data_IF_877864023564
#
_entry.id   IF_877864023564
#
_cell.length_a   1.000
_cell.length_b   1.000
_cell.length_c   1.000
_cell.angle_alpha   90.00
_cell.angle_beta   90.00
_cell.angle_gamma   90.00
#
_symmetry.space_group_name_H-M   'P 1'
#
loop_
_entity.id
_entity.type
_entity.pdbx_description
1 polymer ?
#
# COMPACT_ATOMS: atom_id res chain seq x y z
N UNK A 1 -12.99 13.25 -4.66
CA UNK A 1 -12.25 14.62 -4.63
C UNK A 1 -10.67 14.36 -4.92
N UNK A 2 -10.34 13.51 -3.46
CA UNK A 2 -9.28 13.02 -3.34
C UNK A 2 -8.80 12.08 -4.54
N UNK A 3 -8.96 11.36 -5.18
CA UNK A 3 -8.52 10.17 -6.10
C UNK A 3 -8.11 11.25 -7.45
N UNK A 4 -9.50 12.06 -8.05
CA UNK A 4 -9.40 12.84 -8.87
C UNK A 4 -8.09 14.26 -9.06
N UNK A 5 -7.68 14.50 -7.73
CA UNK A 5 -6.78 15.46 -7.50
C UNK A 5 -5.16 14.51 -7.67
N UNK A 6 -5.19 13.24 -7.34
CA UNK A 6 -3.83 12.60 -7.49
C UNK A 6 -3.79 11.79 -8.89
N UNK A 7 -5.17 11.71 -9.54
CA UNK A 7 -4.40 11.51 -10.95
C UNK A 7 -4.11 12.57 -11.87
N UNK A 8 -4.85 13.90 -11.07
CA UNK A 8 -4.31 14.99 -12.15
C UNK A 8 -2.95 15.13 -11.73
N UNK A 9 -1.93 15.40 -10.64
CA UNK A 9 -0.74 15.32 -9.90
C UNK A 9 -0.11 14.18 -10.94
N UNK A 10 -0.67 12.73 -11.02
CA UNK A 10 0.34 11.93 -12.09
C UNK A 10 0.25 12.40 -13.20
N UNK A 11 -1.24 12.99 -13.59
CA UNK A 11 -0.74 13.32 -15.41
C UNK A 11 0.35 14.43 -15.25
N UNK A 12 0.15 15.35 -14.94
CA UNK A 12 1.02 16.46 -14.42
C UNK A 12 2.39 16.24 -14.61
N UNK A 13 2.60 15.32 -13.61
CA UNK A 13 4.06 14.64 -13.60
C UNK A 13 4.47 14.06 -14.59
N UNK A 14 3.52 13.14 -15.11
CA UNK A 14 3.56 12.17 -16.12
C UNK A 14 3.99 13.17 -17.80
N UNK A 15 3.17 13.90 -18.06
CA UNK A 15 3.51 14.88 -19.27
C UNK A 15 4.58 15.57 -19.42
N UNK A 16 5.12 15.81 -18.55
CA UNK A 16 6.55 16.83 -18.26
C UNK A 16 7.62 15.43 -18.70
N UNK A 17 7.82 15.27 -20.06
CA UNK A 17 8.93 14.38 -20.33
C UNK A 17 10.10 14.51 -20.32
N UNK A 18 10.22 16.48 -19.97
CA UNK A 18 11.71 16.90 -19.65
C UNK A 18 12.00 16.58 -18.34
N UNK A 19 11.30 16.04 -17.31
CA UNK A 19 12.14 16.17 -15.91
C UNK A 19 13.02 14.21 -15.59
N UNK A 20 13.00 13.50 -16.52
CA UNK A 20 13.13 11.68 -16.57
C UNK A 20 14.38 12.19 -16.17
N UNK A 21 14.35 12.57 -15.34
CA UNK A 21 16.29 11.77 -14.30
C UNK A 21 15.82 10.49 -13.71
N UNK A 22 16.53 9.77 -12.47
CA UNK A 22 16.35 8.97 -11.11
C UNK A 22 15.14 9.50 -10.51
N UNK A 23 15.00 10.70 -9.93
CA UNK A 23 13.99 11.23 -9.15
C UNK A 23 12.84 10.99 -9.45
N UNK A 24 12.64 11.24 -10.75
CA UNK A 24 11.34 11.13 -11.23
C UNK A 24 10.68 9.84 -11.44
N UNK A 25 11.71 8.66 -11.54
CA UNK A 25 11.11 7.11 -11.67
C UNK A 25 10.62 6.94 -10.22
N UNK A 26 11.44 7.46 -8.87
CA UNK A 26 10.84 7.09 -7.69
C UNK A 26 9.72 7.87 -7.36
N UNK A 27 9.03 8.50 -7.93
CA UNK A 27 7.78 9.75 -7.79
C UNK A 27 6.79 9.05 -8.78
N UNK A 28 7.29 8.54 -9.79
CA UNK A 28 6.11 7.67 -10.93
C UNK A 28 5.62 6.34 -10.39
N UNK A 29 6.29 5.73 -9.43
CA UNK A 29 6.38 4.32 -8.69
C UNK A 29 5.41 4.96 -7.46
N UNK A 30 5.50 5.98 -6.61
CA UNK A 30 4.85 6.23 -6.01
C UNK A 30 3.24 6.58 -6.28
N UNK A 31 2.97 6.95 -7.57
CA UNK A 31 2.23 7.84 -7.94
C UNK A 31 1.28 6.23 -8.80
N UNK A 32 1.92 5.55 -9.33
CA UNK A 32 1.05 4.36 -9.54
C UNK A 32 0.82 3.39 -8.39
N UNK A 33 1.60 3.65 -7.18
CA UNK A 33 0.97 2.56 -5.90
C UNK A 33 -0.10 3.55 -5.21
N UNK A 34 -0.46 4.71 -5.47
CA UNK A 34 -1.60 5.74 -4.98
C UNK A 34 -2.89 5.23 -6.17
N UNK A 35 -2.88 5.13 -7.01
CA UNK A 35 -3.36 4.56 -8.38
C UNK A 35 -3.92 2.87 -7.98
N UNK A 36 -3.58 2.21 -7.89
CA UNK A 36 -3.71 0.89 -7.45
C UNK A 36 -4.18 0.84 -5.98
N UNK A 37 -3.90 1.82 -5.12
CA UNK A 37 -4.63 1.61 -4.06
C UNK A 37 -6.51 1.87 -4.26
N UNK A 38 -6.11 3.31 -4.63
CA UNK A 38 -7.69 3.61 -5.32
C UNK A 38 -8.49 2.73 -6.49
N UNK A 39 -7.99 1.85 -7.02
CA UNK A 39 -9.10 0.90 -7.98
C UNK A 39 -8.98 -0.27 -6.70
N UNK A 40 -8.49 -0.89 -6.01
CA UNK A 40 -8.55 -1.39 -4.75
C UNK A 40 -9.47 -1.69 -3.93
N UNK A 41 -9.86 0.02 -3.18
CA UNK A 41 -11.00 0.07 -2.66
C UNK A 41 -12.05 0.19 -3.21
N UNK A 42 -11.76 0.74 -4.74
CA UNK A 42 -13.06 0.71 -5.64
C UNK A 42 -13.59 -0.75 -5.51
N UNK A 43 -12.47 -1.35 -6.27
CA UNK A 43 -12.84 -2.96 -6.08
C UNK A 43 -13.74 -3.82 -5.07
N UNK A 44 -12.94 -3.42 -3.50
CA UNK A 44 -14.17 -3.89 -2.38
C UNK A 44 -14.94 -3.35 -2.35
N UNK A 45 -15.36 -1.80 -2.36
CA UNK A 45 -16.99 -1.31 -2.82
C UNK A 45 -17.68 -1.93 -3.51
N UNK A 46 -17.13 -2.13 -4.16
CA UNK A 46 -18.47 -2.57 -6.09
C UNK A 46 -18.87 -4.07 -4.67
N UNK A 47 -17.44 -4.81 -4.68
CA UNK A 47 -17.39 -6.19 -4.31
C UNK A 47 -18.32 -6.43 -2.66
N UNK A 48 -18.38 -5.63 -2.18
CA UNK A 48 -18.67 -5.39 -0.48
C UNK A 48 -20.56 -5.24 -0.62
N UNK A 49 -20.87 -3.91 -2.10
CA UNK A 49 -22.10 -3.43 -1.92
C UNK A 49 -22.79 -4.77 -3.45
N UNK A 50 -22.35 -5.37 -4.12
CA UNK A 50 -22.53 -6.42 -4.44
C UNK A 50 -23.09 -8.03 -3.68
N UNK A 51 -22.41 -7.99 -2.80
CA UNK A 51 -22.81 -8.73 -1.64
C UNK A 51 -23.73 -8.58 -0.94
N UNK A 52 -23.53 -7.30 -0.30
CA UNK A 52 -24.95 -6.99 0.51
C UNK A 52 -26.47 -7.18 -0.11
N UNK A 53 -26.52 -6.55 -1.67
CA UNK A 53 -27.57 -6.57 -2.49
C UNK A 53 -28.13 -7.63 -2.80
N UNK A 54 -27.47 -8.35 -3.05
CA UNK A 54 -27.35 -10.26 -3.35
C UNK A 54 -27.31 -10.90 -2.53
N UNK A 55 -27.83 -10.14 -0.92
CA UNK A 55 -27.86 -11.81 0.33
C UNK A 55 -29.17 -12.30 -0.60
N UNK A 56 -29.45 -13.66 -0.42
CA UNK A 56 -30.30 -14.63 -0.56
C UNK A 56 -30.93 -14.61 0.83
N UNK A 57 -32.33 -14.64 0.24
CA UNK A 57 -33.06 -14.88 1.54
C UNK A 57 -33.67 -16.19 1.64
N UNK A 58 -32.86 -16.87 1.00
CA UNK A 58 -33.56 -18.45 0.80
C UNK A 58 -32.15 -19.40 1.26
N UNK A 59 -32.40 -20.91 1.42
CA UNK A 59 -31.54 -21.21 1.86
C UNK A 59 -30.81 -22.20 1.01
N UNK A 60 -30.98 -22.18 -0.34
CA UNK A 60 -30.56 -22.68 -1.45
C UNK A 60 -29.73 -21.75 -2.26
N UNK A 61 -30.16 -20.23 -2.08
CA UNK A 61 -29.83 -19.14 -2.72
C UNK A 61 -27.86 -19.09 -1.80
N UNK A 62 -28.33 -19.11 -0.37
CA UNK A 62 -26.93 -19.25 0.58
C UNK A 62 -26.28 -20.37 0.25
N UNK A 63 -26.38 -21.47 -0.40
CA UNK A 63 -25.41 -22.49 -0.67
C UNK A 63 -24.76 -22.44 -2.07
N UNK A 64 -25.52 -21.21 -3.05
CA UNK A 64 -24.75 -20.77 -4.53
C UNK A 64 -24.08 -19.81 -3.64
N UNK A 65 -24.41 -19.13 -3.01
CA UNK A 65 -23.48 -17.72 -2.50
C UNK A 65 -22.31 -17.96 -1.89
N UNK A 66 -22.62 -19.24 -0.52
CA UNK A 66 -21.45 -19.80 -0.07
C UNK A 66 -20.23 -20.40 -1.36
N UNK A 67 -20.81 -20.77 -2.22
CA UNK A 67 -20.03 -21.12 -3.30
C UNK A 67 -18.78 -20.94 -3.85
N UNK A 68 -17.60 -21.11 -3.17
CA UNK A 68 -16.25 -20.86 -3.33
C UNK A 68 -15.87 -19.74 -3.92
N UNK A 69 -16.58 -19.47 -5.14
CA UNK A 69 -16.12 -17.92 -6.31
C UNK A 69 -16.02 -16.67 -5.51
N UNK A 70 -17.52 -16.47 -4.76
CA UNK A 70 -17.47 -15.06 -4.22
C UNK A 70 -16.83 -14.57 -3.29
N UNK A 71 -16.97 -15.70 -2.03
CA UNK A 71 -16.34 -15.84 -0.78
C UNK A 71 -14.85 -16.04 -1.11
N UNK A 72 -14.17 -16.15 -1.93
CA UNK A 72 -12.61 -15.99 -3.16
C UNK A 72 -12.48 -14.80 -3.38
N UNK A 73 -13.16 -14.61 -4.29
CA UNK A 73 -13.41 -12.91 -4.72
C UNK A 73 -13.01 -11.45 -3.71
N UNK A 74 -14.20 -11.81 -2.52
CA UNK A 74 -14.21 -11.23 -1.29
C UNK A 74 -12.84 -11.43 -0.31
N UNK A 75 -12.50 -12.89 -0.46
CA UNK A 75 -11.23 -12.64 0.32
C UNK A 75 -10.03 -12.21 -0.39
N UNK A 76 -10.20 -12.32 -1.56
CA UNK A 76 -8.75 -11.88 -2.83
C UNK A 76 -8.77 -10.05 -2.77
N UNK A 77 -9.52 -9.44 -2.93
CA UNK A 77 -9.96 -7.98 -2.62
C UNK A 77 -10.06 -7.65 -1.35
N UNK A 78 -9.68 -8.26 -0.58
CA UNK A 78 -9.59 -7.82 0.65
C UNK A 78 -7.92 -7.73 1.08
N UNK A 79 -7.39 -8.98 0.83
CA UNK A 79 -5.62 -8.99 0.96
C UNK A 79 -5.20 -8.14 -0.41
N UNK A 80 -5.73 -8.07 -1.09
CA UNK A 80 -5.33 -7.37 -2.84
C UNK A 80 -5.39 -5.61 -2.26
N UNK A 81 -6.51 -5.69 -1.64
CA UNK A 81 -6.52 -4.03 -0.85
C UNK A 81 -5.37 -4.03 0.34
N UNK A 82 -5.15 -4.71 1.51
CA UNK A 82 -3.94 -4.52 2.54
C UNK A 82 -2.58 -4.16 1.55
N UNK A 83 -2.87 -5.13 0.54
CA UNK A 83 -1.49 -4.99 -0.36
C UNK A 83 -0.88 -3.88 -0.87
N UNK A 84 -1.88 -3.16 -1.50
CA UNK A 84 -1.58 -2.05 -2.31
C UNK A 84 -1.57 -0.63 -1.15
N UNK A 85 -2.48 -1.17 0.07
CA UNK A 85 -2.00 -0.21 0.96
C UNK A 85 -0.46 -0.12 2.03
N UNK A 86 -0.21 -1.46 2.03
CA UNK A 86 1.40 -1.49 2.58
C UNK A 86 2.08 -0.83 1.15
N UNK A 87 2.04 -1.79 0.09
CA UNK A 87 3.12 -0.59 -0.80
C UNK A 87 2.83 0.67 -1.05
N UNK A 88 1.71 1.07 -0.49
CA UNK A 88 1.22 2.70 -0.94
C UNK A 88 2.51 3.75 0.27
N UNK A 89 2.26 2.77 1.79
CA UNK A 89 3.37 3.09 2.35
C UNK A 89 4.88 3.13 2.42
N UNK A 90 4.89 1.76 2.10
CA UNK A 90 6.23 1.58 1.35
C UNK A 90 7.31 2.40 0.32
N UNK A 91 6.11 2.87 -0.69
CA UNK A 91 6.76 3.66 -1.69
C UNK A 91 7.10 4.84 -0.79
N UNK A 92 6.37 5.63 -0.13
CA UNK A 92 6.23 6.89 0.74
C UNK A 92 7.82 6.65 1.36
N UNK A 93 8.23 5.82 1.84
CA UNK A 93 8.93 5.31 2.72
C UNK A 93 10.38 5.72 1.95
N UNK A 94 10.33 5.15 1.07
CA UNK A 94 11.26 4.76 0.06
C UNK A 94 11.47 6.61 -0.66
N UNK A 95 10.83 7.02 -0.99
CA UNK A 95 10.91 8.58 -1.10
C UNK A 95 11.34 9.29 -0.53
N UNK A 96 11.09 9.42 0.88
CA UNK A 96 11.86 9.80 2.27
C UNK A 96 12.73 9.88 2.36
N UNK A 97 13.55 8.61 2.39
CA UNK A 97 15.04 7.87 2.60
C UNK A 97 15.45 8.37 1.21
N UNK A 98 14.99 8.65 -0.06
CA UNK A 98 15.70 9.08 -1.16
C UNK A 98 15.96 10.35 -0.67
N UNK A 99 15.07 11.00 -0.71
CA UNK A 99 15.20 12.72 -0.46
C UNK A 99 16.42 12.75 0.53
N UNK A 100 16.48 12.37 1.78
CA UNK A 100 17.14 12.53 2.99
C UNK A 100 18.94 11.98 2.53
N UNK A 101 18.83 10.91 1.55
CA UNK A 101 20.40 10.57 0.76
C UNK A 101 20.46 11.57 0.12
N UNK A 102 19.93 11.81 -0.93
CA UNK A 102 20.25 12.89 -1.81
C UNK A 102 20.74 13.96 -1.67
N UNK A 103 19.81 14.68 -0.48
CA UNK A 103 20.79 15.92 0.55
C UNK A 103 21.83 15.87 1.15
N UNK A 104 21.87 14.57 1.66
CA UNK A 104 23.36 14.35 2.85
C UNK A 104 24.36 13.97 2.36
N UNK A 105 24.25 12.76 0.82
CA UNK A 105 24.84 12.30 0.33
C UNK A 105 25.09 12.83 -0.80
N UNK A 106 25.63 13.87 -1.33
CA UNK A 106 26.15 14.03 -2.78
C UNK A 106 26.67 12.70 -3.59
N UNK A 107 26.90 11.47 -3.35
CA UNK A 107 27.75 10.45 -4.12
C UNK A 107 27.33 9.47 -4.26
N UNK A 108 25.73 8.96 -4.32
CA UNK A 108 25.56 7.44 -4.58
C UNK A 108 25.37 7.12 -5.87
N UNK A 109 26.21 5.69 -6.28
CA UNK A 109 26.01 5.14 -7.30
C UNK A 109 24.50 4.54 -7.70
N UNK A 110 23.76 5.91 -8.42
CA UNK A 110 22.49 6.06 -9.01
C UNK A 110 21.43 4.47 -9.34
N UNK A 111 22.49 3.62 -10.22
CA UNK A 111 21.56 2.50 -10.79
C UNK A 111 21.46 1.30 -9.56
N UNK A 112 22.65 0.98 -9.22
CA UNK A 112 22.23 -0.23 -8.37
C UNK A 112 21.25 -0.12 -7.00
N UNK A 113 21.58 0.80 -6.39
CA UNK A 113 20.44 1.24 -5.95
C UNK A 113 19.12 1.56 -5.54
N UNK A 114 18.39 2.47 -7.00
CA UNK A 114 17.22 2.26 -7.69
C UNK A 114 16.95 1.12 -7.57
N UNK A 115 17.50 -0.33 -8.03
CA UNK A 115 17.39 -1.85 -8.42
C UNK A 115 16.92 -2.06 -6.45
N UNK A 116 17.93 -1.80 -5.65
CA UNK A 116 17.21 -2.37 -4.16
C UNK A 116 16.40 -1.19 -3.81
N UNK A 117 15.83 -0.34 -3.81
CA UNK A 117 15.04 0.78 -3.44
C UNK A 117 13.46 0.10 -4.27
N UNK A 118 13.42 -0.33 -5.31
CA UNK A 118 12.30 -0.82 -5.95
C UNK A 118 11.93 -2.15 -5.78
N UNK A 119 12.86 -3.31 -4.82
CA UNK A 119 13.07 -4.43 -4.55
C UNK A 119 12.23 -3.95 -3.19
N UNK A 120 12.44 -3.31 -2.04
CA UNK A 120 12.11 -2.72 -1.14
C UNK A 120 10.83 -2.37 -1.35
N UNK A 121 10.55 -0.97 -2.20
CA UNK A 121 8.93 -0.90 -2.43
C UNK A 121 8.16 -1.97 -2.82
N UNK A 122 8.53 -2.96 -3.36
CA UNK A 122 7.09 -3.78 -3.76
C UNK A 122 7.16 -5.01 -3.35
N UNK A 123 8.45 -5.56 -3.00
CA UNK A 123 8.95 -7.01 -2.06
C UNK A 123 8.94 -6.64 -1.09
N UNK A 124 8.71 -5.73 -0.27
CA UNK A 124 8.67 -5.80 1.50
C UNK A 124 7.16 -5.70 1.77
N UNK A 125 6.19 -5.14 1.23
CA UNK A 125 5.11 -5.15 1.55
C UNK A 125 4.49 -6.81 1.32
N UNK A 126 4.66 -7.59 0.34
CA UNK A 126 4.33 -8.57 -0.02
C UNK A 126 4.85 -9.88 0.93
N UNK A 127 5.97 -9.49 1.66
CA UNK A 127 6.54 -10.46 2.60
C UNK A 127 5.89 -9.91 3.95
N UNK A 128 5.10 -9.03 4.04
CA UNK A 128 4.24 -9.24 5.48
C UNK A 128 2.63 -9.29 5.17
N UNK A 129 2.66 -8.98 3.63
CA UNK A 129 1.18 -9.65 3.50
C UNK A 129 0.78 -10.80 3.01
N UNK A 130 1.76 -11.85 2.96
CA UNK A 130 1.92 -13.44 2.36
C UNK A 130 1.42 -14.45 3.85
N UNK A 131 2.22 -14.12 5.29
CA UNK A 131 2.18 -14.45 6.28
C UNK A 131 1.02 -13.94 6.93
N UNK A 132 0.23 -12.74 6.75
CA UNK A 132 -0.73 -12.25 7.53
C UNK A 132 -1.86 -13.10 6.79
N UNK A 133 -2.00 -13.73 5.36
CA UNK A 133 -2.69 -14.02 4.88
C UNK A 133 -2.75 -15.16 5.26
N UNK A 134 -2.21 -16.20 5.50
CA UNK A 134 -2.25 -17.35 5.42
C UNK A 134 -2.55 -17.52 6.76
N UNK A 135 -2.16 -16.76 8.02
CA UNK A 135 -2.82 -16.84 8.90
C UNK A 135 -4.13 -16.78 9.22
N UNK A 136 -4.73 -15.45 8.54
CA UNK A 136 -6.19 -15.66 8.30
C UNK A 136 -6.85 -16.59 7.65
N UNK A 137 -6.05 -17.04 7.17
CA UNK A 137 -6.86 -18.36 6.43
C UNK A 137 -6.63 -19.66 7.19
N UNK A 138 -5.59 -19.97 7.76
CA UNK A 138 -5.79 -21.32 8.99
C UNK A 138 -7.01 -21.12 9.62
N UNK A 139 -7.15 -19.67 10.22
CA UNK A 139 -7.88 -18.85 11.54
C UNK A 139 -9.38 -18.80 12.01
N UNK A 140 -9.51 -18.29 10.33
CA UNK A 140 -11.18 -18.10 10.41
C UNK A 140 -11.58 -17.98 9.06
N UNK A 141 -11.83 -19.40 8.28
CA UNK A 141 -12.07 -19.81 6.86
C UNK A 141 -13.55 -19.24 6.33
N UNK A 142 -14.57 -18.76 7.88
CA UNK A 142 -16.07 -18.86 7.39
C UNK A 142 -16.76 -17.89 7.06
N UNK A 143 -15.63 -17.03 6.54
CA UNK A 143 -16.79 -15.74 6.35
C UNK A 143 -15.72 -14.38 5.95
N UNK A 144 -15.97 -13.45 4.74
CA UNK A 144 -15.34 -12.69 4.14
C UNK A 144 -14.67 -11.64 5.12
N UNK A 145 -13.35 -12.57 5.67
CA UNK A 145 -12.24 -11.51 7.06
C UNK A 145 -12.99 -9.98 7.19
N UNK A 146 -13.92 -10.10 7.60
CA UNK A 146 -14.83 -8.86 8.34
C UNK A 146 -14.07 -8.52 9.88
N UNK A 147 -14.34 -9.43 10.62
CA UNK A 147 -13.99 -9.55 12.02
C UNK A 147 -12.52 -9.58 12.01
N UNK A 148 -11.88 -8.71 12.95
CA UNK A 148 -10.40 -8.75 12.75
C UNK A 148 -10.18 -8.91 14.14
N UNK A 149 -9.32 -10.16 14.45
CA UNK A 149 -9.11 -10.37 15.76
C UNK A 149 -7.27 -9.40 16.11
N UNK A 150 -7.53 -8.51 17.08
CA UNK A 150 -6.74 -7.48 17.42
C UNK A 150 -5.51 -8.05 17.20
N UNK A 151 -4.76 -9.02 17.71
CA UNK A 151 -4.08 -9.65 17.50
C UNK A 151 -3.32 -9.85 16.28
N UNK A 152 -3.87 -10.61 15.14
CA UNK A 152 -3.87 -10.77 13.76
C UNK A 152 -3.54 -9.35 12.92
N UNK A 153 -4.60 -8.31 13.56
CA UNK A 153 -4.52 -7.23 12.60
C UNK A 153 -2.87 -6.22 12.69
N UNK A 154 -2.28 -6.66 13.88
CA UNK A 154 -1.50 -5.54 14.11
C UNK A 154 0.07 -6.33 13.45
N UNK A 155 0.00 -7.30 13.36
CA UNK A 155 0.81 -8.35 12.17
C UNK A 155 0.87 -6.96 10.77
N UNK A 156 0.01 -6.40 10.02
CA UNK A 156 0.04 -5.63 9.08
C UNK A 156 0.03 -4.51 9.27
N UNK A 157 -0.40 -3.95 10.62
CA UNK A 157 -0.14 -2.53 10.87
C UNK A 157 1.10 -1.92 11.27
N UNK A 158 1.58 -2.94 12.17
CA UNK A 158 3.17 -2.44 12.46
C UNK A 158 3.56 -2.13 11.91
N UNK A 159 4.31 -3.25 10.94
CA UNK A 159 4.84 -2.31 9.41
C UNK A 159 4.69 -1.30 8.84
N UNK A 160 3.32 -0.98 9.07
CA UNK A 160 2.83 0.51 8.48
C UNK A 160 3.35 1.47 9.16
N UNK A 161 2.82 1.14 10.70
CA UNK A 161 3.11 2.33 11.49
C UNK A 161 4.78 3.03 11.41
N UNK A 162 5.86 1.63 11.69
CA UNK A 162 7.26 1.77 12.14
C UNK A 162 7.82 2.36 10.68
N UNK A 163 7.15 2.09 9.45
CA UNK A 163 7.46 2.91 8.28
C UNK A 163 7.21 4.25 8.12
N UNK A 164 6.09 4.75 8.53
CA UNK A 164 5.29 5.84 9.20
C UNK A 164 6.44 7.11 9.70
N UNK A 165 6.82 6.28 10.70
CA UNK A 165 7.48 6.93 12.55
C UNK A 165 9.10 6.82 11.35
N UNK A 166 9.76 5.49 10.62
CA UNK A 166 11.05 6.42 10.12
C UNK A 166 11.20 6.95 9.23
N UNK A 167 10.10 6.97 8.37
CA UNK A 167 9.90 8.34 7.18
C UNK A 167 10.02 10.14 8.25
N UNK A 168 9.33 9.79 9.37
CA UNK A 168 9.29 11.02 10.52
C UNK A 168 11.03 11.47 11.13
N UNK A 169 11.19 10.55 11.12
CA UNK A 169 12.67 11.12 12.83
C UNK A 169 13.78 11.60 12.12
N UNK A 170 13.68 11.37 10.74
CA UNK A 170 15.13 12.80 9.85
C UNK A 170 14.68 13.60 9.96
N UNK A 171 13.58 14.00 9.57
CA UNK A 171 13.01 15.75 9.67
C UNK A 171 13.15 16.21 11.14
N UNK A 172 12.49 15.68 12.31
CA UNK A 172 12.94 16.39 13.88
C UNK A 172 14.37 16.26 14.22
N UNK A 173 15.19 15.50 13.84
CA UNK A 173 16.69 15.18 14.50
C UNK A 173 17.38 16.90 13.00
N UNK A 174 16.81 16.67 12.15
CA UNK A 174 17.52 18.08 11.01
C UNK A 174 16.94 19.44 11.69
N UNK A 175 15.64 19.41 12.60
CA UNK A 175 15.20 20.74 12.74
C UNK A 175 15.98 21.08 13.83
N UNK A 176 15.90 20.15 14.71
CA UNK A 176 16.95 20.32 15.94
C UNK A 176 18.30 20.37 15.48
N UNK A 177 18.76 19.81 14.77
CA UNK A 177 20.42 20.42 14.01
C UNK A 177 20.54 21.84 13.87
N UNK A 178 19.42 22.16 12.82
CA UNK A 178 19.28 23.92 12.70
C UNK A 178 19.11 24.82 13.43
N UNK A 179 18.35 24.46 14.44
CA UNK A 179 17.79 25.02 15.46
C UNK A 179 19.11 25.43 16.65
N UNK A 180 19.97 24.34 17.06
CA UNK A 180 20.81 24.32 18.08
C UNK A 180 22.15 25.07 16.86
N UNK A 181 22.14 25.64 15.48
CA UNK A 181 22.80 26.25 14.81
C UNK A 181 22.85 27.57 14.49
N UNK A 182 21.30 27.97 14.44
CA UNK A 182 21.10 29.18 14.67
C UNK A 182 20.58 30.06 16.01
#
# INVERSE_FOLDING_TARGET
LSFSSLCLAVLIMSLLRKLHCTRNYIHMNLFVSFIFRAIAVIIKEVIFQVMYTNLPRDEIGWNSYTKSTMLFVCKASKVSLEYFVGCNYFWLLVEAIFLHTLLFTAVLTRKRLLKKYMIIGWGTPLLFVIPWTVAKTLYENKSCWLHNIRWIWWIIRGPITLSVIVSIMPYEFHLKWLVFLL
#
